data_IF_333679277178
#
_entry.id   IF_333679277178
#
_cell.length_a   1.000
_cell.length_b   1.000
_cell.length_c   1.000
_cell.angle_alpha   90.00
_cell.angle_beta   90.00
_cell.angle_gamma   90.00
#
_symmetry.space_group_name_H-M   'P 1'
#
loop_
_entity.id
_entity.type
_entity.pdbx_description
1 polymer ?
#
# COMPACT_ATOMS: atom_id res chain seq x y z
N UNK A 1 -6.10 -14.28 7.28
CA UNK A 1 -5.65 -12.88 6.69
C UNK A 1 -5.61 -11.68 6.67
N UNK A 2 -6.24 -11.71 4.76
CA UNK A 2 -6.47 -11.10 3.84
C UNK A 2 -7.80 -9.59 4.80
N UNK A 3 -8.86 -10.18 5.29
CA UNK A 3 -9.62 -9.37 5.94
C UNK A 3 -8.83 -8.43 6.85
N UNK A 4 -8.05 -9.19 8.15
CA UNK A 4 -6.82 -8.70 8.89
C UNK A 4 -6.63 -7.62 8.75
N UNK A 5 -5.85 -8.03 7.82
CA UNK A 5 -4.80 -7.16 7.26
C UNK A 5 -5.55 -5.79 6.42
N UNK A 6 -6.74 -5.69 5.84
CA UNK A 6 -7.51 -4.91 5.10
C UNK A 6 -8.03 -4.05 6.06
N UNK A 7 -8.50 -4.61 7.19
CA UNK A 7 -9.09 -3.91 8.60
C UNK A 7 -8.21 -2.97 8.79
N UNK A 8 -7.04 -3.61 9.19
CA UNK A 8 -5.96 -2.65 9.80
C UNK A 8 -5.58 -1.46 8.42
N UNK A 9 -5.29 -1.92 7.42
CA UNK A 9 -5.14 -1.27 6.33
C UNK A 9 -5.59 -0.19 6.27
N UNK A 10 -7.04 -0.22 6.10
CA UNK A 10 -8.06 0.48 5.52
C UNK A 10 -7.31 1.83 6.69
N UNK A 11 -8.21 1.35 8.19
CA UNK A 11 -7.79 2.73 9.35
C UNK A 11 -6.71 3.57 8.61
N UNK A 12 -5.27 3.33 8.57
CA UNK A 12 -4.39 3.91 9.07
C UNK A 12 -4.59 4.99 7.28
N UNK A 13 -4.21 4.02 5.94
CA UNK A 13 -3.89 4.62 4.28
C UNK A 13 -5.57 5.61 4.52
N UNK A 14 -6.64 5.57 4.86
CA UNK A 14 -7.94 6.42 5.07
C UNK A 14 -7.31 7.69 5.60
N UNK A 15 -6.56 8.30 6.58
CA UNK A 15 -5.83 9.22 7.46
C UNK A 15 -5.25 10.06 5.89
N UNK A 16 -4.33 9.29 5.49
CA UNK A 16 -3.95 9.96 3.83
C UNK A 16 -4.74 10.41 3.06
N UNK A 17 -5.48 9.69 2.82
CA UNK A 17 -6.83 10.26 1.65
C UNK A 17 -7.52 11.55 2.18
N UNK A 18 -7.90 11.72 3.92
CA UNK A 18 -8.59 12.75 4.37
C UNK A 18 -7.49 13.86 4.03
N UNK A 19 -6.31 13.95 4.70
CA UNK A 19 -4.97 14.96 4.57
C UNK A 19 -5.24 15.43 2.85
N UNK A 20 -5.67 14.83 1.74
CA UNK A 20 -5.17 15.12 0.89
C UNK A 20 -6.42 15.58 0.49
N UNK A 21 -7.70 15.31 0.71
CA UNK A 21 -8.92 15.76 0.69
C UNK A 21 -9.18 17.04 1.17
N UNK A 22 -8.78 17.22 2.19
CA UNK A 22 -8.33 18.33 2.84
C UNK A 22 -7.46 19.80 1.98
N UNK A 23 -6.57 19.30 1.27
CA UNK A 23 -5.45 20.22 0.32
C UNK A 23 -6.08 20.52 -1.03
N UNK A 24 -7.57 19.94 -1.04
CA UNK A 24 -8.51 20.44 -2.21
C UNK A 24 -9.44 21.89 -1.66
N UNK A 25 -8.80 22.76 -2.56
CA UNK A 25 -9.59 24.19 -2.57
C UNK A 25 -11.05 23.96 -2.70
N UNK A 26 -11.89 24.62 -1.98
CA UNK A 26 -13.65 24.15 -1.83
C UNK A 26 -13.78 24.99 -2.81
N UNK A 27 -13.42 26.06 -3.18
CA UNK A 27 -14.03 26.40 -5.15
C UNK A 27 -13.54 26.21 -6.12
N UNK A 28 -13.02 25.18 -6.08
CA UNK A 28 -13.31 23.75 -7.23
C UNK A 28 -14.70 23.42 -7.62
N UNK A 29 -15.10 22.62 -5.81
CA UNK A 29 -16.47 21.99 -6.10
C UNK A 29 -17.45 23.07 -6.47
N UNK A 30 -16.93 24.56 -5.76
CA UNK A 30 -18.84 25.04 -5.94
C UNK A 30 -18.16 25.74 -7.47
N UNK A 31 -17.20 25.84 -8.69
CA UNK A 31 -17.11 25.96 -9.65
C UNK A 31 -17.87 24.66 -10.63
N UNK A 32 -17.50 23.55 -9.84
CA UNK A 32 -18.33 22.15 -10.68
C UNK A 32 -19.72 22.11 -10.57
N UNK A 33 -19.90 23.14 -9.14
CA UNK A 33 -21.79 22.91 -8.77
C UNK A 33 -22.34 24.02 -9.75
N UNK A 34 -21.99 25.18 -10.17
CA UNK A 34 -22.37 26.36 -11.18
C UNK A 34 -22.07 25.35 -12.23
N UNK A 35 -21.33 24.59 -12.98
CA UNK A 35 -21.31 24.10 -14.44
C UNK A 35 -22.02 23.01 -14.20
N UNK A 36 -23.02 22.47 -13.43
CA UNK A 36 -23.97 21.75 -13.25
C UNK A 36 -23.19 19.95 -13.27
N UNK A 37 -22.48 19.89 -12.83
CA UNK A 37 -21.84 18.42 -12.65
C UNK A 37 -22.53 17.91 -11.34
N UNK A 38 -22.87 16.35 -11.82
CA UNK A 38 -24.00 15.63 -11.09
C UNK A 38 -22.17 14.60 -10.06
N UNK A 39 -22.88 14.32 -8.99
CA UNK A 39 -21.66 13.59 -7.74
C UNK A 39 -20.77 12.45 -8.58
N UNK A 40 -21.10 12.01 -9.37
CA UNK A 40 -20.22 10.78 -9.91
C UNK A 40 -19.10 11.72 -10.89
N UNK A 41 -19.45 12.44 -11.89
CA UNK A 41 -18.83 13.37 -12.68
C UNK A 41 -17.60 14.13 -11.74
N UNK A 42 -18.45 14.85 -10.62
CA UNK A 42 -17.18 15.26 -9.66
C UNK A 42 -16.28 14.48 -9.32
N UNK A 43 -16.72 13.72 -8.37
CA UNK A 43 -15.62 11.99 -8.17
C UNK A 43 -14.91 11.46 -9.18
N UNK A 44 -14.72 11.29 -9.83
CA UNK A 44 -14.25 10.82 -11.52
C UNK A 44 -13.50 11.77 -11.86
N UNK A 45 -14.14 12.93 -12.42
CA UNK A 45 -13.25 13.71 -12.99
C UNK A 45 -12.58 15.13 -12.44
N UNK A 46 -12.80 15.48 -11.16
CA UNK A 46 -11.94 16.47 -10.11
C UNK A 46 -11.78 16.03 -9.21
N UNK A 47 -12.47 15.02 -8.20
CA UNK A 47 -11.86 14.28 -6.90
C UNK A 47 -10.55 13.23 -7.39
N UNK A 48 -10.81 12.54 -8.03
CA UNK A 48 -9.42 10.84 -8.09
C UNK A 48 -8.98 12.10 -8.58
N UNK A 49 -8.68 12.87 -9.80
CA UNK A 49 -7.45 13.53 -10.57
C UNK A 49 -6.59 14.07 -9.54
N UNK A 50 -7.33 15.35 -9.11
CA UNK A 50 -6.64 15.98 -8.19
C UNK A 50 -6.41 15.36 -6.35
N UNK A 51 -6.56 14.01 -6.31
CA UNK A 51 -5.55 13.18 -5.29
C UNK A 51 -5.06 12.54 -5.74
N UNK A 52 -4.31 12.25 -7.39
CA UNK A 52 -3.86 11.37 -7.79
C UNK A 52 -2.20 11.27 -6.99
N UNK A 53 -1.86 12.70 -6.48
CA UNK A 53 -0.86 12.91 -6.25
C UNK A 53 -0.69 11.49 -4.76
N UNK A 54 -1.60 11.77 -3.82
CA UNK A 54 -2.10 11.17 -2.72
C UNK A 54 -2.30 9.87 -3.08
N UNK A 55 -3.19 9.61 -3.89
CA UNK A 55 -2.96 7.94 -4.78
C UNK A 55 -2.06 7.19 -4.83
N UNK A 56 -1.16 7.64 -5.51
CA UNK A 56 0.37 7.34 -6.03
C UNK A 56 1.38 6.89 -4.86
N UNK A 57 1.30 7.85 -3.81
CA UNK A 57 1.57 7.69 -2.12
C UNK A 57 0.90 6.45 -1.80
N UNK A 58 0.04 6.83 -1.31
CA UNK A 58 -0.68 5.54 -0.28
C UNK A 58 -0.70 4.26 -1.35
N UNK A 59 -0.79 3.97 -2.87
CA UNK A 59 -0.67 2.52 -3.31
C UNK A 59 1.03 2.39 -3.21
N UNK A 60 2.17 2.84 -3.22
CA UNK A 60 3.55 2.74 -3.26
C UNK A 60 3.53 1.96 -2.24
N UNK A 61 2.99 3.21 -0.80
CA UNK A 61 3.41 2.97 0.44
C UNK A 61 3.11 1.92 0.91
N UNK A 62 1.55 1.57 0.67
CA UNK A 62 0.70 0.25 1.08
C UNK A 62 1.00 -0.94 0.40
N UNK A 63 1.73 -0.98 -0.88
CA UNK A 63 1.99 -2.29 -1.13
C UNK A 63 3.64 -2.38 -0.64
N UNK A 64 4.37 -1.83 -0.44
CA UNK A 64 5.88 -1.48 0.38
C UNK A 64 5.20 -2.39 1.55
N UNK A 65 4.06 -1.53 2.78
CA UNK A 65 3.96 -2.10 3.93
C UNK A 65 3.78 -3.59 3.39
N UNK A 66 2.59 -4.40 2.68
CA UNK A 66 2.56 -5.47 2.78
C UNK A 66 3.53 -6.41 2.33
N UNK A 67 4.52 -6.14 2.01
CA UNK A 67 5.82 -6.88 1.57
C UNK A 67 6.46 -7.27 3.15
N UNK A 68 6.24 -6.30 3.81
CA UNK A 68 6.93 -6.57 5.40
C UNK A 68 5.92 -7.01 6.30
N UNK A 69 4.25 -7.52 5.59
CA UNK A 69 3.35 -7.52 6.70
C UNK A 69 3.67 -8.87 7.08
N UNK A 70 3.92 -9.66 8.65
CA UNK A 70 4.18 -10.87 8.24
C UNK A 70 3.31 -11.16 10.07
N UNK A 71 2.59 -10.32 10.61
CA UNK A 71 2.61 -10.28 12.19
C UNK A 71 1.47 -11.38 12.41
N UNK A 72 0.06 -10.65 11.46
CA UNK A 72 -0.96 -11.88 11.25
C UNK A 72 -0.72 -13.24 10.63
N UNK A 73 -0.42 -13.80 10.21
CA UNK A 73 0.48 -14.69 9.91
C UNK A 73 1.09 -15.16 10.89
N UNK A 74 2.03 -14.70 11.82
CA UNK A 74 2.73 -15.06 12.71
C UNK A 74 1.70 -15.77 13.91
N UNK A 75 0.63 -15.02 14.19
CA UNK A 75 -0.14 -14.51 15.31
C UNK A 75 -1.77 -15.72 15.04
N UNK A 76 -1.79 -15.67 13.62
CA UNK A 76 -2.97 -16.48 13.61
C UNK A 76 -3.28 -17.52 12.93
N UNK A 77 -1.84 -18.21 12.58
CA UNK A 77 -1.26 -19.36 11.38
C UNK A 77 -0.46 -19.49 11.61
N UNK A 78 1.10 -18.90 12.24
CA UNK A 78 2.52 -19.73 12.24
C UNK A 78 2.43 -20.14 10.26
N UNK A 79 2.44 -19.65 9.67
CA UNK A 79 2.14 -20.13 8.45
C UNK A 79 1.82 -21.09 7.43
N UNK A 80 0.60 -21.61 8.77
CA UNK A 80 0.17 -22.94 7.96
C UNK A 80 -0.98 -22.94 7.34
N UNK A 81 -1.62 -24.43 7.07
CA UNK A 81 -1.80 -25.56 6.65
C UNK A 81 -0.18 -25.63 5.85
N UNK A 82 0.67 -26.41 6.07
CA UNK A 82 1.92 -26.90 5.52
C UNK A 82 2.61 -25.91 4.55
N UNK A 83 2.96 -24.82 5.21
CA UNK A 83 3.44 -23.40 4.96
C UNK A 83 2.57 -22.18 3.69
N UNK A 84 1.42 -22.93 3.65
CA UNK A 84 0.50 -22.28 2.69
C UNK A 84 0.12 -20.60 2.62
N UNK A 85 0.46 -20.75 4.00
CA UNK A 85 0.21 -18.67 4.27
C UNK A 85 1.45 -17.80 4.74
N UNK A 86 2.44 -18.79 4.12
CA UNK A 86 3.59 -18.09 4.61
C UNK A 86 4.53 -16.84 3.64
N UNK A 87 4.90 -16.27 4.29
CA UNK A 87 5.77 -15.00 3.73
C UNK A 87 7.02 -14.68 3.50
N UNK A 88 7.34 -14.18 2.64
CA UNK A 88 8.94 -14.07 2.60
C UNK A 88 9.75 -13.43 4.08
N UNK A 89 8.87 -12.64 4.29
CA UNK A 89 9.40 -11.59 5.49
C UNK A 89 9.03 -12.61 6.68
N UNK A 90 8.26 -13.63 6.83
CA UNK A 90 7.57 -14.47 8.30
C UNK A 90 9.01 -15.37 8.00
N UNK A 91 9.42 -15.81 6.56
CA UNK A 91 10.59 -16.45 6.87
C UNK A 91 11.71 -16.10 6.85
N UNK A 92 12.34 -15.00 7.06
CA UNK A 92 13.46 -14.33 7.68
C UNK A 92 13.00 -14.09 9.25
N UNK A 93 12.13 -13.65 9.64
CA UNK A 93 11.96 -14.06 11.00
C UNK A 93 12.05 -15.33 11.60
N UNK A 94 11.52 -16.14 11.02
CA UNK A 94 11.83 -17.92 11.60
C UNK A 94 12.98 -17.56 11.32
N UNK A 95 13.94 -17.65 10.34
CA UNK A 95 15.25 -17.69 10.17
C UNK A 95 16.01 -17.02 11.35
N UNK A 96 16.01 -15.57 11.65
CA UNK A 96 16.46 -15.00 12.79
C UNK A 96 16.81 -15.89 14.17
N UNK A 97 15.04 -15.96 14.59
CA UNK A 97 14.63 -15.82 15.73
C UNK A 97 14.47 -17.57 16.33
N UNK A 98 14.21 -18.78 15.12
CA UNK A 98 14.06 -19.78 15.43
C UNK A 98 14.71 -20.88 15.26
N UNK A 99 15.40 -20.36 14.17
CA UNK A 99 16.66 -21.01 13.23
C UNK A 99 18.34 -20.79 14.11
N UNK A 100 18.29 -19.25 14.20
CA UNK A 100 19.12 -19.25 15.14
C UNK A 100 20.40 -18.67 13.63
N UNK A 101 19.35 -18.59 12.30
CA UNK A 101 20.67 -18.47 11.02
C UNK A 101 20.31 -17.08 10.56
N UNK A 102 21.45 -16.24 10.91
CA UNK A 102 21.28 -14.64 10.67
C UNK A 102 22.00 -15.09 9.23
N UNK A 103 22.75 -15.97 8.58
CA UNK A 103 23.17 -15.33 7.09
C UNK A 103 22.01 -15.74 6.58
N UNK A 104 21.14 -16.60 6.90
CA UNK A 104 20.14 -17.24 6.18
C UNK A 104 19.12 -16.04 6.23
N UNK A 105 19.08 -15.51 7.32
CA UNK A 105 17.79 -14.00 6.59
C UNK A 105 18.19 -12.83 6.68
N UNK A 106 19.89 -12.38 6.74
CA UNK A 106 20.42 -11.24 5.40
C UNK A 106 19.99 -11.94 4.28
N UNK A 107 20.22 -13.08 3.51
CA UNK A 107 19.92 -13.43 2.41
C UNK A 107 18.22 -13.18 1.89
N UNK A 108 17.24 -13.84 2.68
CA UNK A 108 15.97 -13.26 2.63
C UNK A 108 15.73 -12.00 2.52
N UNK A 109 16.17 -10.96 3.69
CA UNK A 109 15.86 -9.67 3.12
C UNK A 109 16.48 -8.92 2.51
N UNK A 110 17.88 -9.07 1.84
CA UNK A 110 18.21 -8.75 0.75
C UNK A 110 17.76 -9.06 -0.47
N UNK A 111 17.10 -10.11 -0.76
CA UNK A 111 16.19 -10.25 -1.69
C UNK A 111 14.89 -9.46 -1.97
N UNK A 112 14.32 -10.06 -0.39
CA UNK A 112 13.21 -8.82 -0.47
C UNK A 112 13.47 -7.80 -0.56
N UNK A 113 14.17 -6.88 -0.10
CA UNK A 113 14.48 -5.35 -0.75
C UNK A 113 15.12 -5.36 -2.14
N UNK A 114 15.43 -5.70 -2.95
CA UNK A 114 15.56 -5.92 -4.34
C UNK A 114 13.90 -6.21 -5.04
N UNK A 115 13.51 -7.32 -4.60
CA UNK A 115 12.12 -7.27 -5.08
C UNK A 115 11.11 -5.70 -4.50
N UNK A 116 11.10 -5.11 -3.45
CA UNK A 116 10.93 -4.54 -2.60
C UNK A 116 10.71 -3.01 -3.98
N UNK A 117 11.91 -2.46 -4.33
CA UNK A 117 12.70 -2.04 -5.07
C UNK A 117 12.10 -1.57 -6.76
N UNK A 118 12.51 -3.13 -7.02
CA UNK A 118 11.69 -3.03 -8.70
C UNK A 118 10.21 -3.07 -8.40
N UNK A 119 9.63 -3.37 -7.53
CA UNK A 119 7.83 -2.96 -7.69
C UNK A 119 8.12 -1.97 -7.31
N UNK A 120 8.46 -1.26 -6.33
CA UNK A 120 8.77 0.21 -6.37
C UNK A 120 8.71 1.16 -7.69
N UNK A 121 9.97 0.68 -8.18
CA UNK A 121 10.00 1.25 -9.69
C UNK A 121 9.36 1.06 -10.24
N UNK A 122 8.41 0.09 -10.87
CA UNK A 122 7.76 -0.22 -11.90
C UNK A 122 6.53 0.55 -11.58
N UNK A 123 5.71 0.62 -10.04
CA UNK A 123 4.38 1.08 -9.62
C UNK A 123 4.93 2.93 -9.91
N UNK A 124 6.02 3.21 -9.79
CA UNK A 124 6.45 4.57 -10.07
C UNK A 124 6.52 5.21 -11.64
N UNK A 125 6.44 4.15 -12.01
CA UNK A 125 7.13 4.37 -13.46
C UNK A 125 5.59 4.12 -14.43
N UNK A 126 4.73 3.36 -13.78
CA UNK A 126 3.22 3.37 -14.87
C UNK A 126 2.22 4.16 -14.02
N UNK A 127 2.21 4.65 -12.66
CA UNK A 127 2.04 5.72 -11.92
C UNK A 127 2.06 6.98 -12.37
N UNK A 128 3.17 7.36 -13.00
CA UNK A 128 3.75 8.46 -13.10
C UNK A 128 3.19 8.43 -15.23
N UNK A 129 2.40 8.98 -15.24
CA UNK A 129 1.23 9.37 -16.50
C UNK A 129 1.63 10.61 -16.69
N UNK A 130 2.35 10.80 -18.10
CA UNK A 130 3.03 11.78 -18.45
C UNK A 130 2.10 13.12 -18.13
N UNK A 131 3.30 13.98 -17.37
CA UNK A 131 2.83 15.57 -17.60
C UNK A 131 3.02 15.71 -19.00
N UNK A 132 1.89 15.90 -19.52
CA UNK A 132 1.42 16.36 -21.47
C UNK A 132 1.15 18.27 -21.16
#
# INVERSE_FOLDING_TARGET
IILIASWRGCAYWMMFFLAGLKGIDTSVYESAKIDGSGFFSTLFRITIPLLKNTLVFVVIANTTANFLLFAPIQIATDGGPQGSTNVLMYEAYKSAFKYSNRPRQACIVTILLVIIIFVCFIQNRCMKEKEV
#
